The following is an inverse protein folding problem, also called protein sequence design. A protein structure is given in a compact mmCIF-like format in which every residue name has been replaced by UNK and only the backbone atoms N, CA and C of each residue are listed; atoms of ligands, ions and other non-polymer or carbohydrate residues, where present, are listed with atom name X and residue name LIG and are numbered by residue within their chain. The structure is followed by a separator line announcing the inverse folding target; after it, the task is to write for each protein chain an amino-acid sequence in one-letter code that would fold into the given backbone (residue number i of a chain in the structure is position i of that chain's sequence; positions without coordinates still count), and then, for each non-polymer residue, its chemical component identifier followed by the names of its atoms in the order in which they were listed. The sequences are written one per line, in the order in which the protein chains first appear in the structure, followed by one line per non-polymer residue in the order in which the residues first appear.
data_IF_084601626347
#
_entry.id   IF_084601626347
#
_cell.length_a   1.000
_cell.length_b   1.000
_cell.length_c   1.000
_cell.angle_alpha   90.00
_cell.angle_beta   90.00
_cell.angle_gamma   90.00
#
_symmetry.space_group_name_H-M   'P 1'
#
loop_
_entity.id
_entity.type
_entity.pdbx_description
1 polymer ?
#
# COMPACT_ATOMS: atom_id res chain seq x y z
N UNK A 1 -40.52 -14.96 -18.98
CA UNK A 1 -38.99 -15.55 -18.98
C UNK A 1 -37.78 -14.14 -18.68
N UNK A 2 -36.94 -14.06 -17.60
CA UNK A 2 -36.72 -12.79 -17.39
C UNK A 2 -34.97 -13.74 -17.91
N UNK A 3 -34.37 -12.88 -18.76
CA UNK A 3 -33.06 -13.00 -19.64
C UNK A 3 -31.95 -12.45 -18.32
N UNK A 4 -31.68 -13.37 -17.49
CA UNK A 4 -30.77 -12.49 -16.55
C UNK A 4 -29.19 -12.52 -18.01
N UNK A 5 -29.47 -11.58 -18.16
CA UNK A 5 -27.57 -10.71 -18.63
C UNK A 5 -26.82 -10.92 -17.94
N UNK A 6 -25.79 -12.16 -18.41
CA UNK A 6 -24.54 -12.34 -17.88
C UNK A 6 -23.98 -11.27 -18.30
N UNK A 7 -23.23 -11.01 -16.41
CA UNK A 7 -22.29 -10.10 -16.09
C UNK A 7 -21.27 -9.79 -17.58
N UNK A 8 -21.49 -8.97 -18.00
CA UNK A 8 -20.74 -8.10 -18.93
C UNK A 8 -18.89 -8.11 -18.46
N UNK A 9 -18.78 -8.28 -17.24
CA UNK A 9 -16.89 -8.08 -16.72
C UNK A 9 -17.04 -9.74 -16.79
N UNK A 10 -16.37 -10.80 -17.33
CA UNK A 10 -16.43 -11.99 -17.09
C UNK A 10 -14.96 -12.30 -16.01
N UNK A 11 -13.97 -11.54 -16.16
CA UNK A 11 -12.73 -10.85 -15.26
C UNK A 11 -13.08 -10.37 -14.38
N UNK A 12 -12.77 -9.96 -13.18
CA UNK A 12 -12.40 -9.17 -12.31
C UNK A 12 -10.84 -9.10 -12.49
N UNK A 13 -11.33 -7.35 -11.27
CA UNK A 13 -9.55 -7.08 -11.09
C UNK A 13 -9.28 -7.62 -9.43
N UNK A 14 -7.95 -7.52 -9.59
CA UNK A 14 -7.43 -8.31 -8.08
C UNK A 14 -7.84 -6.77 -7.38
N UNK A 15 -8.65 -6.73 -5.96
CA UNK A 15 -8.16 -6.37 -5.55
C UNK A 15 -7.38 -6.66 -3.66
N UNK A 16 -6.40 -5.10 -3.30
CA UNK A 16 -6.11 -5.75 -2.06
C UNK A 16 -7.31 -5.81 -0.71
N UNK A 17 -6.91 -6.86 0.17
CA UNK A 17 -7.78 -7.20 1.55
C UNK A 17 -8.10 -5.61 1.94
N UNK A 18 -9.22 -4.75 2.55
CA UNK A 18 -9.77 -3.81 2.80
C UNK A 18 -8.78 -2.22 1.76
N UNK A 19 -8.81 -2.82 0.57
CA UNK A 19 -8.71 -1.64 -0.20
C UNK A 19 -7.55 -0.89 -0.35
N UNK A 20 -7.55 -0.26 -1.28
CA UNK A 20 -6.24 0.40 -1.69
C UNK A 20 -5.63 1.16 0.06
N UNK A 21 -6.35 1.91 0.99
CA UNK A 21 -6.04 2.38 1.85
C UNK A 21 -5.17 1.25 2.60
N UNK A 22 -5.67 0.24 2.65
CA UNK A 22 -5.35 -0.80 3.87
C UNK A 22 -4.18 -1.30 3.44
N UNK A 23 -4.28 -1.00 2.09
CA UNK A 23 -2.62 -1.81 0.98
C UNK A 23 -1.46 -0.37 1.66
N UNK A 24 -1.67 0.82 1.25
CA UNK A 24 -0.85 1.66 1.72
C UNK A 24 -0.68 1.74 3.01
N UNK A 25 -1.51 1.28 3.74
CA UNK A 25 -1.12 0.97 5.68
C UNK A 25 -0.18 0.17 6.18
N UNK A 26 -0.70 -1.13 5.08
CA UNK A 26 0.13 -2.27 5.31
C UNK A 26 1.87 -1.69 4.73
N UNK A 27 2.17 -0.99 3.74
CA UNK A 27 3.25 -1.01 3.21
C UNK A 27 3.76 -0.04 4.11
N UNK A 28 3.29 1.28 4.19
CA UNK A 28 3.61 2.29 5.62
C UNK A 28 4.73 1.23 7.00
N UNK A 29 3.50 0.42 7.48
CA UNK A 29 3.84 -0.03 8.70
C UNK A 29 5.31 -1.25 8.26
N UNK A 30 5.20 -1.74 7.43
CA UNK A 30 5.92 -3.00 7.35
C UNK A 30 7.29 -2.29 6.04
N UNK A 31 7.17 -0.91 5.83
CA UNK A 31 8.63 -0.35 4.90
C UNK A 31 9.68 -0.22 6.17
N UNK A 32 10.26 -0.86 5.29
CA UNK A 32 11.78 -0.51 5.80
C UNK A 32 12.86 0.17 5.69
N UNK A 33 13.31 1.65 6.02
CA UNK A 33 14.23 2.32 5.26
C UNK A 33 15.47 2.05 5.94
N UNK A 34 16.23 1.72 4.49
CA UNK A 34 17.47 1.36 4.05
C UNK A 34 18.64 1.83 4.85
N UNK A 35 19.60 1.84 5.67
CA UNK A 35 20.76 2.55 6.43
C UNK A 35 21.29 3.49 4.86
N UNK A 36 21.40 2.90 3.97
CA UNK A 36 22.38 3.90 3.08
C UNK A 36 21.78 4.79 2.54
N UNK A 37 20.27 4.71 2.62
CA UNK A 37 19.60 5.62 2.24
C UNK A 37 19.12 6.59 3.38
N UNK A 38 19.09 6.16 4.25
CA UNK A 38 18.67 7.50 5.24
C UNK A 38 20.61 7.70 5.63
N UNK A 39 21.24 7.73 5.64
CA UNK A 39 22.40 7.87 5.95
C UNK A 39 23.01 9.12 4.85
N UNK A 40 22.44 8.72 3.51
CA UNK A 40 22.81 9.62 2.61
C UNK A 40 21.46 10.43 2.24
N UNK A 41 20.35 10.41 3.17
CA UNK A 41 19.12 11.16 2.99
C UNK A 41 18.47 11.24 1.77
N UNK A 42 18.66 9.73 0.78
CA UNK A 42 17.23 9.96 -0.20
C UNK A 42 16.32 9.69 -0.43
N UNK A 43 15.45 10.50 -0.33
CA UNK A 43 13.79 10.52 -0.45
C UNK A 43 13.56 10.44 -1.95
N UNK A 44 12.49 9.47 -2.53
CA UNK A 44 11.97 9.81 -3.76
C UNK A 44 10.71 8.44 -3.32
N UNK A 45 10.36 8.06 -5.45
CA UNK A 45 9.45 7.42 -5.12
C UNK A 45 9.91 6.00 -6.60
N UNK A 46 9.96 4.91 -5.76
CA UNK A 46 10.09 3.92 -6.75
C UNK A 46 8.70 3.67 -7.14
N UNK A 47 9.17 3.21 -8.47
CA UNK A 47 7.97 2.62 -9.61
C UNK A 47 8.05 1.20 -9.83
N UNK A 48 7.49 0.26 -9.27
CA UNK A 48 7.49 -1.58 -9.63
C UNK A 48 6.02 -1.57 -10.23
N UNK A 49 6.91 -2.39 -11.00
CA UNK A 49 5.48 -3.32 -12.36
C UNK A 49 5.34 -4.59 -11.69
N UNK A 50 4.21 -5.07 -11.22
CA UNK A 50 4.45 -6.13 -10.58
C UNK A 50 2.98 -7.04 -11.33
N UNK A 51 2.95 -8.65 -11.05
CA UNK A 51 2.18 -9.66 -11.80
C UNK A 51 1.46 -10.55 -10.79
N UNK A 52 0.51 -9.92 -10.74
CA UNK A 52 -0.69 -11.35 -9.72
C UNK A 52 -1.28 -12.34 -10.30
N UNK A 53 -1.07 -13.36 -9.91
CA UNK A 53 -1.52 -14.47 -10.10
C UNK A 53 -3.11 -14.83 -10.18
N UNK A 54 -4.03 -15.62 -10.59
CA UNK A 54 -5.37 -16.10 -10.25
C UNK A 54 -5.60 -16.43 -8.80
N UNK A 55 -4.72 -16.95 -7.94
CA UNK A 55 -4.63 -17.40 -6.80
C UNK A 55 -4.63 -15.63 -5.75
N UNK A 56 -4.12 -14.66 -6.50
CA UNK A 56 -3.92 -13.27 -5.71
C UNK A 56 -2.68 -13.17 -4.92
N UNK A 57 -1.07 -13.98 -5.61
CA UNK A 57 -0.08 -13.67 -5.11
C UNK A 57 0.81 -12.97 -5.97
N UNK A 58 1.60 -12.07 -5.80
CA UNK A 58 2.39 -11.51 -6.17
C UNK A 58 3.67 -12.60 -7.09
N UNK A 59 3.72 -12.68 -8.48
CA UNK A 59 4.65 -13.78 -8.63
C UNK A 59 5.70 -13.49 -9.75
N UNK A 60 5.60 -12.33 -9.90
CA UNK A 60 6.58 -11.08 -10.54
C UNK A 60 6.42 -9.80 -9.94
N UNK A 61 7.62 -9.27 -9.91
CA UNK A 61 7.99 -7.69 -9.30
C UNK A 61 9.25 -7.68 -9.85
N UNK A 62 9.64 -5.87 -10.53
CA UNK A 62 10.30 -5.64 -11.23
C UNK A 62 10.30 -4.02 -11.14
N UNK A 63 11.69 -3.50 -10.71
CA UNK A 63 11.23 -2.19 -10.85
C UNK A 63 11.53 -1.11 -12.10
N UNK A 64 10.60 -0.68 -12.56
CA UNK A 64 10.95 0.29 -13.78
C UNK A 64 11.44 1.93 -13.82
N UNK A 65 11.21 2.58 -12.16
CA UNK A 65 12.16 3.57 -11.94
C UNK A 65 12.39 3.55 -10.61
N UNK A 66 13.91 3.73 -10.55
CA UNK A 66 14.43 3.30 -8.79
C UNK A 66 14.94 4.29 -8.87
N UNK A 67 15.15 4.51 -7.15
CA UNK A 67 15.91 5.70 -6.88
C UNK A 67 17.32 5.23 -5.70
N UNK A 68 18.07 3.72 -6.14
CA UNK A 68 18.86 3.11 -5.52
C UNK A 68 19.35 3.34 -4.07
N UNK A 69 20.42 3.11 -3.44
CA UNK A 69 20.38 3.02 -2.09
C UNK A 69 20.08 2.15 -1.27
N UNK A 70 19.41 0.81 -1.90
CA UNK A 70 18.74 -0.35 -0.64
C UNK A 70 16.79 0.37 -1.52
N UNK A 71 16.68 1.23 -1.74
CA UNK A 71 15.15 1.25 -1.51
C UNK A 71 14.31 0.14 -2.72
N UNK A 72 15.27 0.34 -3.87
CA UNK A 72 14.34 -0.85 -4.82
C UNK A 72 14.30 -2.29 -4.31
N UNK A 73 14.82 -2.83 -3.20
CA UNK A 73 14.97 -4.05 -2.95
C UNK A 73 13.94 -4.18 -1.53
N UNK A 74 13.88 -3.15 -0.94
CA UNK A 74 12.59 -2.84 0.06
C UNK A 74 11.57 -2.91 -0.64
N UNK A 75 11.52 -2.12 -1.87
CA UNK A 75 10.35 -1.72 -2.20
C UNK A 75 9.45 -3.35 -3.06
N UNK A 76 10.64 -3.94 -3.93
CA UNK A 76 10.48 -5.31 -3.86
C UNK A 76 10.06 -6.12 -2.97
N UNK A 77 10.57 -6.23 -1.96
CA UNK A 77 10.45 -6.87 -0.92
C UNK A 77 8.57 -6.94 -0.29
N UNK A 78 7.89 -5.58 0.17
CA UNK A 78 7.17 -5.20 0.36
C UNK A 78 5.72 -5.90 -0.72
N UNK A 79 5.92 -5.68 -2.23
CA UNK A 79 5.36 -5.77 -3.14
C UNK A 79 5.02 -7.09 -3.08
N UNK A 80 5.92 -8.19 -2.77
CA UNK A 80 6.13 -9.81 -2.65
C UNK A 80 5.58 -10.05 -1.83
N UNK A 81 5.01 -9.16 -1.01
CA UNK A 81 4.03 -9.52 0.87
C UNK A 81 2.91 -8.99 0.14
N UNK A 82 2.30 -8.51 -0.54
CA UNK A 82 1.22 -8.39 -0.75
C UNK A 82 0.33 -9.57 -0.93
N UNK A 83 -0.76 -9.43 -0.27
CA UNK A 83 -1.98 -10.57 -0.97
C UNK A 83 -3.33 -9.65 -1.39
N UNK A 84 -3.52 -10.15 -2.47
CA UNK A 84 -4.52 -9.58 -3.65
C UNK A 84 -5.79 -10.42 -3.35
N UNK A 85 -7.47 -9.89 -3.03
CA UNK A 85 -8.20 -10.52 -3.47
C UNK A 85 -8.41 -11.03 -4.71
N UNK A 86 -8.75 -11.75 -5.36
CA UNK A 86 -9.05 -12.11 -6.53
C UNK A 86 -10.51 -13.20 -6.97
N UNK A 87 -11.11 -12.72 -7.85
CA UNK A 87 -12.23 -13.97 -8.21
C UNK A 87 -12.10 -14.31 -8.58
N UNK A 88 -12.08 -15.89 -8.51
CA UNK A 88 -11.61 -17.22 -9.25
C UNK A 88 -12.27 -16.71 -10.87
N UNK A 89 -11.96 -16.18 -11.82
CA UNK A 89 -12.43 -16.88 -13.52
C UNK A 89 -12.57 -18.39 -13.08
N UNK A 90 -13.81 -18.67 -13.41
CA UNK A 90 -14.38 -20.05 -14.34
C UNK A 90 -13.83 -20.57 -14.90
N UNK A 91 -12.49 -21.25 -14.83
CA UNK A 91 -11.90 -22.25 -15.15
C UNK A 91 -10.94 -21.55 -16.05
N UNK A 92 -10.42 -20.35 -15.95
CA UNK A 92 -9.04 -19.70 -16.33
C UNK A 92 -8.14 -19.23 -15.75
N UNK A 93 -6.82 -19.08 -16.01
CA UNK A 93 -5.70 -18.68 -15.14
C UNK A 93 -5.35 -17.87 -15.60
N UNK A 94 -5.65 -16.38 -15.46
CA UNK A 94 -5.57 -14.72 -15.79
C UNK A 94 -4.15 -14.29 -14.47
N UNK A 95 -3.22 -13.43 -15.55
CA UNK A 95 -2.19 -12.42 -14.71
C UNK A 95 -2.46 -11.52 -14.95
N UNK A 96 -2.57 -10.81 -14.15
CA UNK A 96 -3.11 -9.46 -13.52
C UNK A 96 -1.41 -8.65 -13.71
N UNK A 97 -1.53 -7.88 -14.78
CA UNK A 97 -0.12 -6.77 -14.66
C UNK A 97 -0.73 -5.38 -14.13
N UNK A 98 0.13 -5.14 -12.97
CA UNK A 98 -0.09 -3.55 -12.25
C UNK A 98 1.05 -2.76 -11.91
N UNK A 99 0.82 -1.75 -11.51
CA UNK A 99 1.81 -1.17 -11.40
C UNK A 99 1.40 -0.30 -9.91
N UNK A 100 2.48 -0.23 -9.04
CA UNK A 100 2.93 0.60 -7.45
C UNK A 100 3.93 1.20 -7.41
N UNK A 101 3.44 3.09 -6.99
CA UNK A 101 4.39 3.54 -6.91
C UNK A 101 4.70 3.78 -4.72
N UNK A 102 5.82 3.61 -4.56
CA UNK A 102 6.31 3.67 -3.02
C UNK A 102 7.39 4.67 -2.90
N UNK A 103 6.28 5.29 -1.78
CA UNK A 103 7.66 6.95 -1.24
C UNK A 103 8.12 6.17 -0.33
N UNK A 104 8.91 6.75 -0.64
CA UNK A 104 10.37 6.83 0.59
C UNK A 104 10.80 8.27 1.14
N UNK A 105 10.25 8.86 2.13
CA UNK A 105 10.18 9.84 2.93
C UNK A 105 10.90 9.99 3.79
N UNK A 106 11.91 11.11 4.20
CA UNK A 106 12.96 10.82 5.60
C UNK A 106 11.68 11.37 6.72
N UNK A 107 12.29 10.56 8.09
CA UNK A 107 11.47 10.93 9.27
C UNK A 107 12.42 12.35 9.28
N UNK A 108 11.24 13.36 9.46
CA UNK A 108 11.73 14.76 9.76
C UNK A 108 12.06 14.48 11.31
N UNK A 109 13.25 14.90 11.28
CA UNK A 109 14.01 14.65 12.97
C UNK A 109 13.85 15.78 13.10
N UNK A 110 12.17 16.02 14.35
CA UNK A 110 11.92 17.39 15.11
C UNK A 110 12.74 17.77 16.06
N UNK A 111 13.54 18.50 16.65
CA UNK A 111 14.53 18.81 17.43
C UNK A 111 13.40 18.74 19.21
N UNK A 112 13.92 17.64 19.90
CA UNK A 112 13.04 17.79 20.63
C UNK A 112 12.74 16.18 21.71
N UNK A 113 13.60 15.76 22.07
CA UNK A 113 13.00 14.49 23.72
C UNK A 113 12.68 13.03 22.75
N UNK A 114 13.62 12.37 22.75
CA UNK A 114 12.84 10.76 23.47
C UNK A 114 11.76 10.18 22.55
N UNK A 115 11.65 10.48 21.42
CA UNK A 115 11.84 9.10 20.32
C UNK A 115 10.31 8.55 21.00
N UNK A 116 8.92 9.26 20.99
CA UNK A 116 7.98 8.80 20.60
C UNK A 116 7.06 8.95 19.47
N UNK A 117 7.02 8.05 18.50
CA UNK A 117 6.49 8.16 17.49
C UNK A 117 5.36 8.31 17.25
N UNK A 118 4.14 9.59 16.57
CA UNK A 118 2.96 9.35 17.39
C UNK A 118 2.90 9.48 15.57
N UNK A 119 1.81 8.14 15.23
CA UNK A 119 1.15 8.80 13.82
C UNK A 119 0.19 9.67 14.09
N UNK A 120 0.10 10.77 13.66
CA UNK A 120 -1.25 11.60 13.38
C UNK A 120 -1.75 10.84 12.11
N UNK A 121 -2.93 10.42 12.21
CA UNK A 121 -4.01 10.08 11.07
C UNK A 121 -4.56 11.00 10.40
N UNK A 122 -4.14 11.70 9.51
CA UNK A 122 -5.31 12.55 9.26
C UNK A 122 -6.06 12.08 7.71
N UNK A 123 -6.89 11.91 8.44
CA UNK A 123 -7.97 10.87 7.42
C UNK A 123 -8.24 12.43 5.99
N UNK A 124 -7.58 11.90 4.58
CA UNK A 124 -7.52 12.89 3.70
C UNK A 124 -9.64 12.07 3.16
N UNK A 125 -10.15 13.44 4.00
CA UNK A 125 -11.29 13.32 3.44
C UNK A 125 -11.67 13.97 1.94
N UNK A 126 -12.07 12.80 1.33
CA UNK A 126 -12.48 13.54 -0.21
C UNK A 126 -13.69 14.36 -0.07
N UNK A 127 -13.37 15.89 -0.42
CA UNK A 127 -14.38 16.86 -0.51
C UNK A 127 -15.83 16.74 -0.61
N UNK A 128 -16.77 17.28 -0.01
CA UNK A 128 -17.87 17.43 0.08
C UNK A 128 -18.16 18.96 0.72
N UNK A 129 -18.73 19.79 0.12
CA UNK A 129 -19.19 20.96 0.44
C UNK A 129 -19.65 20.87 1.78
N UNK A 130 -19.86 22.54 2.84
CA UNK A 130 -21.14 22.71 3.60
C UNK A 130 -20.94 21.87 5.41
N UNK A 131 -21.36 22.99 5.80
CA UNK A 131 -20.83 22.96 7.19
C UNK A 131 -21.31 22.28 8.84
N UNK A 132 -20.76 22.23 9.77
CA UNK A 132 -20.74 20.93 10.42
C UNK A 132 -21.88 20.82 11.68
N UNK A 133 -22.31 19.53 12.70
CA UNK A 133 -21.04 19.16 13.83
C UNK A 133 -21.15 18.01 14.39
N UNK A 134 -19.76 17.47 15.45
CA UNK A 134 -19.94 16.73 16.47
C UNK A 134 -20.13 14.98 16.30
N UNK A 135 -18.69 14.72 16.65
CA UNK A 135 -18.68 13.37 17.79
C UNK A 135 -17.92 12.34 17.67
N UNK A 136 -16.67 12.39 18.29
CA UNK A 136 -16.43 11.15 18.62
C UNK A 136 -15.74 9.77 18.34
N UNK A 137 -14.38 9.82 17.53
CA UNK A 137 -13.40 8.71 17.38
C UNK A 137 -12.77 8.88 18.76
N UNK A 138 -12.72 7.62 19.19
CA UNK A 138 -11.81 7.30 20.07
C UNK A 138 -10.42 6.93 19.84
N UNK A 139 -9.67 7.27 20.20
CA UNK A 139 -7.82 7.04 19.72
C UNK A 139 -8.03 6.02 20.55
N UNK A 140 -7.22 5.07 19.81
CA UNK A 140 -6.37 3.68 20.60
C UNK A 140 -4.88 4.12 20.70
N UNK A 141 -4.38 3.97 21.70
CA UNK A 141 -3.28 4.06 22.14
C UNK A 141 -2.44 2.68 22.35
N UNK A 142 -1.67 2.05 21.66
CA UNK A 142 -0.85 0.90 22.22
C UNK A 142 0.21 1.08 22.14
N UNK A 143 0.40 0.75 23.60
CA UNK A 143 2.33 1.47 24.29
C UNK A 143 2.47 0.23 24.99
N UNK A 144 3.79 -0.29 23.77
CA UNK A 144 4.66 -1.18 24.62
C UNK A 144 5.89 -0.90 24.97
N UNK A 145 6.14 -1.31 26.41
CA UNK A 145 7.33 -0.89 26.76
C UNK A 145 8.26 -2.44 27.48
N UNK A 146 9.38 -2.00 27.18
CA UNK A 146 10.68 -2.96 27.13
C UNK A 146 10.74 -2.74 28.81
#
# INVERSE_FOLDING_TARGET
MHKEAKDKHFIKQPVYVGGPAAMKQFIGENMRYPAEALENKIEGTVFIKYDIDHQGNVVDARVISSIGHGCDEEAVRLVKLLKFKVDKPRGLRVLYHKNIQIHFRLPKKGVGEAGTFQYTYVPTASKKEDNPPEKSGTSHTITIHF
#
